data_IF_375474446826
#
_entry.id   IF_375474446826
#
_cell.length_a   1.000
_cell.length_b   1.000
_cell.length_c   1.000
_cell.angle_alpha   90.00
_cell.angle_beta   90.00
_cell.angle_gamma   90.00
#
_symmetry.space_group_name_H-M   'P 1'
#
loop_
_entity.id
_entity.type
_entity.pdbx_description
1 polymer ?
#
# COMPACT_ATOMS: atom_id res chain seq x y z
N UNK A 1 -16.35 0.67 -2.62
CA UNK A 1 -16.97 0.10 -1.13
C UNK A 1 -15.72 -0.82 -0.92
N UNK A 2 -15.10 -1.66 -2.06
CA UNK A 2 -14.16 -2.78 -1.40
C UNK A 2 -12.87 -1.97 -1.15
N UNK A 3 -12.61 -0.87 -1.76
CA UNK A 3 -10.92 -0.44 -1.88
C UNK A 3 -10.80 0.28 -0.47
N UNK A 4 -11.61 0.51 0.40
CA UNK A 4 -11.80 0.96 1.97
C UNK A 4 -12.17 -0.32 3.02
N UNK A 5 -12.48 -0.99 2.23
CA UNK A 5 -13.23 -2.01 3.38
C UNK A 5 -12.07 -3.23 4.11
N UNK A 6 -10.54 -2.61 3.61
CA UNK A 6 -9.60 -3.64 4.00
C UNK A 6 -8.91 -2.91 5.11
N UNK A 7 -9.29 -1.35 5.47
CA UNK A 7 -8.14 -0.61 6.41
C UNK A 7 -8.80 -1.00 7.70
N UNK A 8 -10.24 -1.31 8.22
CA UNK A 8 -10.59 -1.58 9.59
C UNK A 8 -9.73 -2.65 10.10
N UNK A 9 -9.99 -3.62 9.20
CA UNK A 9 -9.41 -4.96 9.73
C UNK A 9 -7.45 -5.03 9.59
N UNK A 10 -6.94 -4.23 8.72
CA UNK A 10 -5.28 -3.39 8.95
C UNK A 10 -5.39 -2.64 10.00
N UNK A 11 -6.01 -2.04 10.51
CA UNK A 11 -6.09 -1.36 11.85
C UNK A 11 -5.87 -1.66 13.46
N UNK A 12 -7.04 -2.69 13.32
CA UNK A 12 -7.47 -3.72 14.12
C UNK A 12 -5.92 -4.26 14.71
N UNK A 13 -5.20 -4.95 13.79
CA UNK A 13 -4.08 -5.93 13.53
C UNK A 13 -3.26 -5.05 14.42
N UNK A 14 -2.71 -3.85 13.72
CA UNK A 14 -1.64 -3.54 13.87
C UNK A 14 -1.65 -3.20 15.29
N UNK A 15 -2.87 -2.74 16.15
CA UNK A 15 -3.34 -2.44 17.62
C UNK A 15 -3.08 -3.86 18.48
N UNK A 16 -3.41 -4.79 17.63
CA UNK A 16 -3.07 -5.97 18.33
C UNK A 16 -1.92 -6.50 18.84
N UNK A 17 -1.44 -6.01 17.82
CA UNK A 17 0.18 -6.51 17.59
C UNK A 17 0.72 -6.04 18.49
N UNK A 18 1.16 -4.41 18.94
CA UNK A 18 1.48 -3.75 19.70
C UNK A 18 0.74 -2.53 20.27
N UNK A 19 -0.09 -3.19 21.25
CA UNK A 19 -1.20 -2.11 21.71
C UNK A 19 -0.67 -0.85 22.29
N UNK A 20 0.80 -0.98 23.05
CA UNK A 20 1.37 -0.06 23.73
C UNK A 20 2.01 1.12 22.57
N UNK A 21 2.09 0.62 21.67
CA UNK A 21 2.66 1.66 20.20
C UNK A 21 1.78 1.82 18.87
N UNK A 22 0.21 1.12 19.18
CA UNK A 22 -0.26 1.41 18.33
C UNK A 22 -0.42 2.51 17.72
N UNK A 23 -0.15 4.03 18.31
CA UNK A 23 -0.54 5.26 17.57
C UNK A 23 0.31 5.59 16.69
N UNK A 24 1.83 4.96 17.05
CA UNK A 24 3.05 5.40 16.52
C UNK A 24 2.50 4.48 14.82
N UNK A 25 2.39 3.10 15.16
CA UNK A 25 1.94 2.34 14.21
C UNK A 25 0.74 2.91 13.09
N UNK A 26 -0.28 3.25 13.85
CA UNK A 26 -1.09 3.91 12.95
C UNK A 26 -0.79 5.34 12.17
N UNK A 27 -0.21 5.63 13.12
CA UNK A 27 0.37 7.25 12.36
C UNK A 27 1.05 7.14 10.91
N UNK A 28 1.68 6.13 11.33
CA UNK A 28 2.63 5.50 10.34
C UNK A 28 2.24 4.79 9.12
N UNK A 29 1.56 4.10 9.28
CA UNK A 29 0.56 3.51 8.10
C UNK A 29 -0.40 4.20 7.44
N UNK A 30 -0.75 5.46 8.16
CA UNK A 30 -1.68 6.71 7.66
C UNK A 30 -1.02 7.59 7.10
N UNK A 31 0.16 7.53 7.07
CA UNK A 31 0.85 8.73 6.33
C UNK A 31 1.29 7.90 5.19
N UNK A 32 1.90 6.44 5.29
CA UNK A 32 2.23 6.03 4.14
C UNK A 32 1.10 5.58 2.92
N UNK A 33 -0.19 5.54 3.47
CA UNK A 33 -1.05 5.24 2.34
C UNK A 33 -1.44 6.51 2.04
N UNK A 34 -1.60 7.51 2.66
CA UNK A 34 -2.25 9.36 1.91
C UNK A 34 -0.60 9.57 0.87
N UNK A 35 0.69 8.96 1.38
CA UNK A 35 1.44 8.56 0.70
C UNK A 35 1.39 8.17 -1.04
N UNK A 36 1.10 6.88 -0.64
CA UNK A 36 0.77 6.22 -2.05
C UNK A 36 -0.69 6.80 -2.70
N UNK A 37 -1.32 7.04 -2.04
CA UNK A 37 -2.41 7.84 -3.02
C UNK A 37 -1.88 9.42 -3.42
N UNK A 38 -1.05 9.74 -2.87
CA UNK A 38 -0.69 10.99 -3.58
C UNK A 38 0.24 10.55 -4.89
N UNK A 39 1.23 9.67 -4.12
CA UNK A 39 1.95 8.89 -5.48
C UNK A 39 1.03 8.69 -7.06
N UNK A 40 0.31 7.77 -6.45
CA UNK A 40 -0.21 7.26 -7.55
C UNK A 40 -1.52 7.93 -8.20
N UNK A 41 -1.45 8.95 -7.58
CA UNK A 41 -2.66 10.25 -7.95
C UNK A 41 -1.61 10.76 -9.19
N UNK A 42 -0.27 11.14 -8.58
CA UNK A 42 0.74 11.82 -9.35
C UNK A 42 0.84 11.30 -11.08
N UNK A 43 1.81 10.07 -10.75
CA UNK A 43 1.53 8.64 -11.70
C UNK A 43 0.24 8.81 -12.75
N UNK A 44 -1.14 8.76 -12.22
CA UNK A 44 -2.03 8.18 -13.07
C UNK A 44 -2.52 9.24 -14.05
N UNK A 45 -1.99 11.00 -13.59
CA UNK A 45 -2.05 12.13 -14.27
C UNK A 45 -1.46 12.26 -15.23
N UNK A 46 0.32 12.02 -15.15
CA UNK A 46 1.06 11.80 -15.88
C UNK A 46 0.87 11.07 -17.16
N UNK A 47 0.19 9.38 -16.66
CA UNK A 47 -0.11 8.86 -17.53
C UNK A 47 -1.26 9.23 -18.61
N UNK A 48 -2.61 9.72 -18.18
CA UNK A 48 -3.24 10.59 -18.79
C UNK A 48 -3.04 11.79 -19.75
N UNK A 49 -2.24 12.65 -18.99
CA UNK A 49 -1.41 13.63 -20.29
C UNK A 49 -0.88 13.20 -20.92
N UNK A 50 0.19 12.12 -21.26
CA UNK A 50 0.94 11.51 -22.31
C UNK A 50 0.63 10.51 -23.09
N UNK A 51 -0.74 9.61 -22.75
CA UNK A 51 -1.08 8.63 -23.01
C UNK A 51 -3.09 8.46 -23.10
N UNK A 52 -3.42 7.11 -23.04
CA UNK A 52 -5.05 7.05 -22.93
C UNK A 52 -5.01 6.92 -21.57
N UNK A 53 -6.42 7.00 -21.20
CA UNK A 53 -7.24 6.91 -19.54
C UNK A 53 -7.05 5.13 -19.27
N UNK A 54 -6.84 4.50 -20.49
CA UNK A 54 -7.16 3.13 -20.35
C UNK A 54 -5.59 2.36 -20.10
N UNK A 55 -4.69 2.97 -20.17
CA UNK A 55 -3.67 2.53 -20.32
C UNK A 55 -2.62 2.66 -18.47
N UNK A 56 -3.44 3.45 -17.66
CA UNK A 56 -3.92 3.29 -16.01
C UNK A 56 -3.69 2.33 -15.68
N UNK A 57 -4.39 1.31 -16.64
CA UNK A 57 -4.63 0.25 -15.73
C UNK A 57 -3.91 -1.40 -15.82
N UNK A 58 -2.39 -0.75 -17.02
CA UNK A 58 -1.59 -1.50 -17.38
C UNK A 58 -0.49 -1.43 -16.29
N UNK A 59 -0.31 0.29 -16.29
CA UNK A 59 0.54 0.97 -15.19
C UNK A 59 0.28 0.49 -13.70
N UNK A 60 -0.97 0.50 -13.16
CA UNK A 60 -1.45 0.48 -11.76
C UNK A 60 -1.36 -1.17 -11.82
N UNK A 61 -1.59 -2.21 -12.40
CA UNK A 61 -0.73 -3.42 -12.39
C UNK A 61 0.64 -4.03 -12.42
N UNK A 62 1.29 -2.72 -13.29
CA UNK A 62 2.79 -2.80 -12.71
C UNK A 62 3.49 -2.80 -11.74
N UNK A 63 2.52 -1.22 -10.84
CA UNK A 63 2.78 -1.30 -9.30
C UNK A 63 2.34 -1.99 -8.61
N UNK A 64 1.52 -2.87 -8.71
CA UNK A 64 0.47 -3.86 -7.87
C UNK A 64 1.54 -5.13 -8.14
N UNK A 65 2.45 -5.13 -9.23
CA UNK A 65 3.46 -6.49 -9.40
C UNK A 65 4.40 -6.02 -8.31
N UNK A 66 5.00 -4.87 -8.42
CA UNK A 66 6.24 -4.34 -7.64
C UNK A 66 5.93 -4.75 -6.20
N UNK A 67 4.50 -3.95 -6.01
CA UNK A 67 4.14 -4.37 -4.23
C UNK A 67 3.91 -5.42 -4.19
N UNK A 68 3.32 -6.75 -4.52
CA UNK A 68 3.58 -7.74 -4.09
C UNK A 68 5.24 -8.46 -4.46
N UNK A 69 6.20 -8.05 -5.03
CA UNK A 69 7.58 -8.38 -4.84
C UNK A 69 8.28 -7.96 -3.48
N UNK A 70 7.70 -6.63 -3.45
CA UNK A 70 8.42 -6.37 -2.18
C UNK A 70 7.53 -7.09 -0.82
N UNK A 71 6.39 -7.60 -0.98
CA UNK A 71 5.79 -8.00 0.05
C UNK A 71 6.60 -9.67 0.21
N UNK A 72 6.94 -10.25 -1.20
CA UNK A 72 7.34 -11.66 -0.86
C UNK A 72 8.88 -11.30 -0.51
N UNK A 73 9.55 -10.34 -0.21
CA UNK A 73 10.56 -10.26 -0.08
C UNK A 73 10.40 -9.98 1.34
N UNK A 74 10.01 -9.33 2.16
CA UNK A 74 9.59 -8.83 3.72
C UNK A 74 9.42 -10.43 4.40
N UNK A 75 8.15 -11.34 3.53
CA UNK A 75 7.63 -11.91 4.13
C UNK A 75 8.84 -13.47 4.40
N UNK A 76 10.00 -13.53 3.53
CA UNK A 76 10.80 -14.35 3.77
C UNK A 76 11.80 -13.76 4.49
N UNK A 77 12.40 -12.77 4.50
CA UNK A 77 12.87 -12.08 5.77
C UNK A 77 12.55 -12.72 7.43
N UNK A 78 11.46 -12.49 7.22
CA UNK A 78 10.49 -13.12 8.70
C UNK A 78 10.68 -14.60 8.83
N UNK A 79 10.84 -15.15 8.16
CA UNK A 79 11.23 -16.70 7.94
C UNK A 79 12.24 -16.89 8.48
N UNK A 80 13.27 -16.67 7.93
CA UNK A 80 14.85 -16.93 8.04
C UNK A 80 15.53 -16.27 9.72
N UNK A 81 14.36 -15.27 10.76
CA UNK A 81 14.75 -14.76 11.36
C UNK A 81 13.69 -15.64 13.05
N UNK A 82 12.99 -16.52 12.78
CA UNK A 82 12.25 -17.07 13.37
C UNK A 82 12.51 -18.94 13.63
#
# INVERSE_FOLDING_TARGET
VLSWAITPPIQSHLVQLSPETADIQQSLNTTFLHLGIAFGTSIGSVVIDRFSVEDNAAVGAALILLALGTAWVSLRGERESA
#
